data_IF_017843131306
#
_entry.id   IF_017843131306
#
_cell.length_a   1.000
_cell.length_b   1.000
_cell.length_c   1.000
_cell.angle_alpha   90.00
_cell.angle_beta   90.00
_cell.angle_gamma   90.00
#
_symmetry.space_group_name_H-M   'P 1'
#
loop_
_entity.id
_entity.type
_entity.pdbx_description
1 polymer ?
#
# COMPACT_ATOMS: atom_id res chain seq x y z
N UNK A 1 25.18 -1.15 -8.41
CA UNK A 1 24.84 0.16 -8.59
C UNK A 1 25.20 0.92 -9.41
N UNK A 2 24.13 2.03 -10.17
CA UNK A 2 24.72 2.48 -11.18
C UNK A 2 25.56 3.65 -10.99
N UNK A 3 26.91 3.91 -11.66
CA UNK A 3 27.37 4.91 -11.35
C UNK A 3 27.52 6.54 -11.49
N UNK A 4 26.58 6.39 -12.47
CA UNK A 4 26.20 7.50 -12.96
C UNK A 4 24.42 8.18 -13.01
N UNK A 5 23.82 7.92 -12.14
CA UNK A 5 22.74 8.05 -11.20
C UNK A 5 21.90 6.85 -10.66
N UNK A 6 20.76 7.53 -10.57
CA UNK A 6 19.53 6.11 -10.22
C UNK A 6 19.08 5.91 -11.65
N UNK A 7 18.70 4.40 -11.66
CA UNK A 7 18.44 3.65 -12.55
C UNK A 7 17.16 4.13 -13.11
N UNK A 8 16.53 4.11 -14.12
CA UNK A 8 15.62 4.33 -14.97
C UNK A 8 13.95 3.55 -14.87
N UNK A 9 13.40 4.42 -14.25
CA UNK A 9 11.83 3.48 -13.34
C UNK A 9 11.49 3.01 -14.88
N UNK A 10 10.89 1.98 -14.91
CA UNK A 10 10.09 1.07 -16.02
C UNK A 10 8.62 1.31 -15.88
N UNK A 11 8.00 1.96 -16.74
CA UNK A 11 6.49 2.17 -16.55
C UNK A 11 5.46 0.97 -16.34
N UNK A 12 4.45 1.48 -15.42
CA UNK A 12 3.94 0.35 -15.33
C UNK A 12 2.46 0.26 -16.36
N UNK A 13 2.57 -1.13 -16.71
CA UNK A 13 1.86 -1.47 -17.89
C UNK A 13 0.51 -1.87 -17.32
N UNK A 14 -0.80 -0.84 -17.88
CA UNK A 14 -2.25 -1.03 -17.11
C UNK A 14 -2.34 -2.90 -17.52
N UNK A 15 -3.17 -3.35 -16.16
CA UNK A 15 -3.91 -4.84 -16.32
C UNK A 15 -4.49 -4.87 -17.41
N UNK A 16 -4.17 -6.22 -18.02
CA UNK A 16 -5.10 -6.11 -19.52
C UNK A 16 -6.87 -6.24 -19.28
N UNK A 17 -6.87 -6.81 -17.86
CA UNK A 17 -8.37 -7.44 -17.57
C UNK A 17 -9.36 -6.24 -17.24
N UNK A 18 -8.94 -5.12 -16.26
CA UNK A 18 -9.03 -4.11 -15.66
C UNK A 18 -8.81 -3.07 -16.49
N UNK A 19 -7.64 -2.97 -17.34
CA UNK A 19 -7.04 -1.67 -17.77
C UNK A 19 -6.49 -0.62 -16.95
N UNK A 20 -6.16 -1.41 -15.58
CA UNK A 20 -5.50 -0.54 -14.64
C UNK A 20 -4.51 -0.34 -14.42
N UNK A 21 -3.40 0.03 -14.03
CA UNK A 21 -2.14 0.31 -13.70
C UNK A 21 -2.17 -0.44 -11.90
N UNK A 22 -2.92 0.29 -11.23
CA UNK A 22 -2.93 -0.20 -10.04
C UNK A 22 -3.13 -1.70 -10.19
N UNK A 23 -4.16 -2.31 -10.45
CA UNK A 23 -4.07 -3.84 -10.29
C UNK A 23 -2.69 -4.16 -10.60
N UNK A 24 -2.18 -3.96 -11.92
CA UNK A 24 -0.90 -4.49 -11.81
C UNK A 24 0.23 -4.26 -10.78
N UNK A 25 -0.02 -3.21 -10.36
CA UNK A 25 1.05 -2.86 -9.36
C UNK A 25 0.09 -3.82 -7.86
N UNK A 26 -0.66 -4.24 -8.09
CA UNK A 26 -1.39 -5.09 -6.29
C UNK A 26 -0.72 -6.47 -6.94
N UNK A 27 -0.98 -6.60 -8.35
CA UNK A 27 -0.41 -8.10 -8.43
C UNK A 27 1.33 -8.34 -8.10
N UNK A 28 1.90 -7.46 -8.93
CA UNK A 28 3.41 -7.03 -8.51
C UNK A 28 3.57 -7.62 -7.02
N UNK A 29 2.89 -6.84 -6.00
CA UNK A 29 3.15 -6.98 -4.74
C UNK A 29 2.54 -8.14 -3.60
N UNK A 30 1.77 -8.84 -4.73
CA UNK A 30 1.45 -10.27 -4.05
C UNK A 30 2.51 -11.22 -4.51
N UNK A 31 2.72 -11.00 -5.41
CA UNK A 31 4.17 -12.15 -6.73
C UNK A 31 5.02 -12.62 -5.53
N UNK A 32 5.06 -13.86 -5.56
CA UNK A 32 6.04 -14.83 -4.69
C UNK A 32 7.33 -15.70 -5.53
N UNK A 33 8.26 -15.90 -5.43
CA UNK A 33 9.57 -16.75 -5.93
C UNK A 33 8.67 -16.49 -7.69
N UNK A 34 8.25 -15.20 -8.32
CA UNK A 34 8.22 -15.52 -9.77
C UNK A 34 6.84 -15.93 -10.80
N UNK A 35 5.73 -16.51 -9.50
CA UNK A 35 4.49 -16.62 -9.81
C UNK A 35 3.59 -15.89 -9.96
N UNK A 36 3.82 -15.55 -11.30
CA UNK A 36 2.74 -14.55 -11.87
C UNK A 36 1.64 -14.59 -11.93
N UNK A 37 1.09 -16.18 -12.87
CA UNK A 37 0.11 -16.47 -13.13
C UNK A 37 -0.97 -16.66 -11.88
N UNK A 38 -0.22 -17.23 -10.95
CA UNK A 38 -1.30 -17.24 -9.11
C UNK A 38 -1.36 -16.25 -9.00
N UNK A 39 -0.55 -15.11 -8.79
CA UNK A 39 -0.95 -13.62 -7.96
C UNK A 39 -1.96 -13.33 -8.94
N UNK A 40 -1.93 -13.31 -10.31
CA UNK A 40 -2.95 -12.70 -11.34
C UNK A 40 -4.29 -13.21 -11.02
N UNK A 41 -4.40 -14.46 -10.98
CA UNK A 41 -5.58 -15.20 -10.30
C UNK A 41 -5.92 -14.99 -9.28
N UNK A 42 -5.03 -14.63 -8.02
CA UNK A 42 -5.67 -14.92 -6.43
C UNK A 42 -5.97 -13.14 -6.57
N UNK A 43 -5.90 -12.37 -7.23
CA UNK A 43 -6.07 -10.69 -7.77
C UNK A 43 -7.43 -10.94 -8.35
N UNK A 44 -7.74 -11.47 -9.53
CA UNK A 44 -8.76 -11.58 -10.06
C UNK A 44 -9.85 -12.20 -9.57
N UNK A 45 -9.75 -13.06 -8.77
CA UNK A 45 -10.55 -13.68 -7.95
C UNK A 45 -11.17 -12.46 -6.57
N UNK A 46 -9.95 -12.50 -6.28
CA UNK A 46 -10.20 -11.00 -5.01
C UNK A 46 -11.18 -9.92 -5.40
N UNK A 47 -10.72 -9.49 -6.92
CA UNK A 47 -11.57 -8.43 -7.38
C UNK A 47 -13.16 -8.55 -7.46
N UNK A 48 -13.13 -9.76 -7.50
CA UNK A 48 -14.37 -10.26 -8.48
C UNK A 48 -15.76 -10.34 -6.98
N UNK A 49 -14.84 -10.93 -6.12
CA UNK A 49 -15.35 -11.57 -5.10
C UNK A 49 -15.53 -10.16 -4.14
N UNK A 50 -15.14 -9.01 -4.30
CA UNK A 50 -15.02 -7.32 -3.55
C UNK A 50 -16.50 -7.04 -4.70
N UNK A 51 -16.18 -6.94 -5.94
CA UNK A 51 -18.03 -6.63 -6.59
C UNK A 51 -18.71 -7.07 -6.22
N UNK A 52 -18.69 -8.42 -6.54
CA UNK A 52 -20.21 -9.43 -6.04
C UNK A 52 -20.39 -8.67 -4.65
N UNK A 53 -19.64 -8.77 -3.39
CA UNK A 53 -20.07 -8.34 -2.20
C UNK A 53 -20.59 -6.75 -1.80
N UNK A 54 -19.59 -5.92 -2.62
CA UNK A 54 -19.85 -4.53 -2.32
C UNK A 54 -21.12 -4.04 -3.35
N UNK A 55 -21.57 -5.06 -4.42
CA UNK A 55 -22.18 -4.25 -5.52
C UNK A 55 -21.83 -3.35 -6.37
N UNK A 56 -20.53 -2.90 -6.33
CA UNK A 56 -19.81 -1.60 -7.10
C UNK A 56 -18.82 -1.83 -7.97
N UNK A 57 -18.15 -1.20 -8.55
CA UNK A 57 -16.85 -1.59 -9.63
C UNK A 57 -16.04 -2.13 -8.69
N UNK A 58 -14.98 -3.16 -8.88
CA UNK A 58 -14.08 -3.54 -8.07
C UNK A 58 -13.02 -2.56 -7.97
N UNK A 59 -12.67 -2.00 -9.39
CA UNK A 59 -11.62 -1.25 -9.43
C UNK A 59 -11.91 0.15 -8.63
N UNK A 60 -12.78 0.72 -8.80
CA UNK A 60 -13.44 1.66 -7.71
C UNK A 60 -13.15 1.27 -6.30
N UNK A 61 -13.93 0.66 -5.82
CA UNK A 61 -13.24 -0.12 -4.76
C UNK A 61 -12.38 -0.17 -4.04
N UNK A 62 -11.24 -0.72 -5.12
CA UNK A 62 -10.13 -0.58 -4.60
C UNK A 62 -9.61 0.28 -4.60
N UNK A 63 -9.30 1.29 -5.52
CA UNK A 63 -8.99 2.38 -5.23
C UNK A 63 -9.52 4.10 -4.33
N UNK A 64 -10.52 3.17 -3.57
CA UNK A 64 -11.19 4.29 -2.53
C UNK A 64 -10.19 3.51 -1.22
N UNK A 65 -10.55 1.75 -0.89
CA UNK A 65 -9.68 1.18 -0.13
C UNK A 65 -8.29 1.87 -0.17
N UNK A 66 -7.25 1.61 -1.65
CA UNK A 66 -6.27 2.49 -1.46
C UNK A 66 -5.99 4.12 -1.06
N UNK A 67 -7.32 4.96 -1.48
CA UNK A 67 -7.26 6.24 -0.65
C UNK A 67 -7.47 6.20 0.84
N UNK A 68 -8.35 5.23 1.16
CA UNK A 68 -7.98 5.37 3.13
C UNK A 68 -6.89 4.68 3.67
N UNK A 69 -5.89 4.28 2.93
CA UNK A 69 -4.62 3.22 3.44
C UNK A 69 -4.14 4.39 3.13
N UNK A 70 -3.60 5.14 1.74
CA UNK A 70 -2.24 6.33 1.85
C UNK A 70 -2.03 7.19 2.91
N UNK A 71 -0.69 6.78 3.30
CA UNK A 71 -0.41 7.75 4.22
C UNK A 71 0.01 9.49 3.48
N UNK A 72 0.01 10.45 4.52
CA UNK A 72 0.08 11.77 3.86
C UNK A 72 1.95 12.24 4.67
N UNK A 73 1.89 11.60 5.65
CA UNK A 73 2.92 11.40 6.82
C UNK A 73 3.89 10.81 7.00
N UNK A 74 5.24 10.75 7.20
CA UNK A 74 6.04 9.30 7.50
C UNK A 74 7.35 9.84 8.41
N UNK A 75 7.64 9.11 9.34
CA UNK A 75 8.56 9.77 10.04
C UNK A 75 10.04 9.11 9.78
N UNK A 76 11.06 9.67 9.32
CA UNK A 76 12.44 9.20 9.00
C UNK A 76 13.25 9.21 10.12
N UNK A 77 14.67 8.51 10.49
CA UNK A 77 15.38 9.16 11.66
C UNK A 77 16.58 9.67 10.62
N UNK A 78 16.70 10.90 11.44
CA UNK A 78 17.93 11.88 11.23
C UNK A 78 18.75 11.50 12.55
N UNK A 79 20.08 11.60 11.93
CA UNK A 79 21.25 11.86 12.88
C UNK A 79 21.58 12.95 12.96
N UNK A 80 21.42 13.55 14.10
CA UNK A 80 22.32 15.31 14.53
C UNK A 80 22.91 15.08 16.14
N UNK A 81 23.92 15.40 15.61
CA UNK A 81 24.78 15.64 16.74
C UNK A 81 24.89 14.44 17.79
N UNK A 82 25.14 13.39 17.11
CA UNK A 82 25.87 12.10 17.78
C UNK A 82 24.38 11.21 17.98
N UNK A 83 22.59 11.99 18.38
CA UNK A 83 21.53 11.83 18.54
C UNK A 83 20.57 11.54 17.38
N UNK A 84 19.90 10.43 17.54
CA UNK A 84 19.19 9.88 16.94
C UNK A 84 17.46 10.12 16.53
N UNK A 85 17.16 11.11 15.56
CA UNK A 85 15.85 12.03 16.09
C UNK A 85 14.69 11.18 14.57
N UNK A 86 13.60 11.21 15.30
CA UNK A 86 12.60 10.73 14.28
C UNK A 86 11.91 11.97 13.91
N UNK A 87 12.31 12.60 12.61
CA UNK A 87 11.83 13.60 12.17
C UNK A 87 10.60 13.51 11.04
N UNK A 88 9.28 13.88 11.27
CA UNK A 88 8.27 13.86 10.54
C UNK A 88 8.66 14.68 8.98
N UNK A 89 8.14 13.65 7.80
CA UNK A 89 8.04 14.31 6.34
C UNK A 89 6.94 13.82 5.71
N UNK A 90 6.85 14.55 5.26
CA UNK A 90 5.56 14.16 3.59
C UNK A 90 6.11 13.47 2.84
N UNK A 91 5.31 12.77 2.65
CA UNK A 91 5.25 11.35 1.63
C UNK A 91 4.45 11.76 0.20
N UNK A 92 5.86 11.81 -0.33
CA UNK A 92 5.83 11.76 -2.22
C UNK A 92 4.26 11.18 -2.75
N UNK A 93 3.62 11.62 -3.64
CA UNK A 93 2.23 10.73 -3.58
C UNK A 93 2.76 9.25 -4.74
N UNK A 94 3.71 9.15 -5.48
CA UNK A 94 4.29 7.77 -5.68
C UNK A 94 4.61 6.93 -4.69
N UNK A 95 5.19 7.58 -3.44
CA UNK A 95 5.83 6.66 -2.20
C UNK A 95 4.49 6.28 -1.26
N UNK A 96 2.91 7.25 -1.54
CA UNK A 96 2.28 6.66 -0.57
C UNK A 96 1.26 5.57 -1.32
N UNK A 97 1.34 5.72 -2.99
CA UNK A 97 0.51 4.21 -3.03
C UNK A 97 1.90 2.91 -3.11
N UNK A 98 2.65 3.78 -3.18
CA UNK A 98 3.51 1.68 -2.74
C UNK A 98 3.73 1.27 -1.89
N UNK A 99 3.49 2.30 -0.34
CA UNK A 99 3.14 2.09 0.78
C UNK A 99 1.62 1.44 1.04
N UNK A 100 0.57 1.97 0.36
CA UNK A 100 -0.55 2.02 0.66
C UNK A 100 -0.68 0.32 0.24
N UNK A 101 0.01 0.11 -0.86
CA UNK A 101 -0.28 -1.44 -1.47
C UNK A 101 0.43 -2.26 -0.81
N UNK A 102 1.98 -2.11 -0.38
CA UNK A 102 2.63 -2.73 0.59
C UNK A 102 1.65 -3.35 2.08
N UNK A 103 1.16 -2.46 2.63
CA UNK A 103 0.31 -2.65 3.86
C UNK A 103 -1.00 -3.07 3.76
N UNK A 104 -1.94 -2.74 2.38
CA UNK A 104 -2.74 -3.57 2.36
C UNK A 104 -2.61 -5.39 1.72
N UNK A 105 -1.07 -5.59 1.44
CA UNK A 105 -0.83 -6.70 0.94
C UNK A 105 -0.01 -7.28 2.03
N UNK A 106 0.38 -6.92 2.94
CA UNK A 106 1.07 -7.61 4.36
C UNK A 106 0.12 -7.76 5.48
N UNK A 107 -1.13 -7.13 5.32
CA UNK A 107 -2.15 -7.18 6.55
C UNK A 107 -2.82 -7.95 5.83
N UNK A 108 -3.20 -8.05 5.01
CA UNK A 108 -4.12 -9.06 4.09
C UNK A 108 -3.47 -10.24 4.43
N UNK A 109 -2.37 -10.83 4.04
CA UNK A 109 -1.31 -12.32 4.63
C UNK A 109 -1.34 -12.52 5.64
N UNK A 110 -1.89 -11.48 7.39
CA UNK A 110 -1.64 -11.65 8.13
C UNK A 110 -3.04 -11.89 9.02
N UNK A 111 -3.55 -11.57 8.14
CA UNK A 111 -5.59 -12.21 8.29
C UNK A 111 -5.89 -13.95 8.57
N UNK A 112 -7.08 -14.41 9.33
CA UNK A 112 -7.08 -15.52 9.58
C UNK A 112 -7.61 -16.55 8.77
N UNK A 113 -7.96 -15.66 7.37
CA UNK A 113 -8.81 -16.84 6.72
C UNK A 113 -7.85 -17.67 5.74
N UNK A 114 -8.77 -18.41 5.24
CA UNK A 114 -7.89 -19.37 4.84
C UNK A 114 -7.17 -19.59 3.43
N UNK A 115 -8.33 -18.71 2.38
CA UNK A 115 -7.02 -18.49 1.20
C UNK A 115 -6.52 -17.25 1.34
N UNK A 116 -5.99 -16.62 0.78
CA UNK A 116 -4.88 -15.42 0.21
C UNK A 116 -6.05 -14.68 -0.53
N UNK A 117 -7.07 -15.28 -1.49
CA UNK A 117 -7.86 -14.96 -2.03
C UNK A 117 -9.27 -13.77 -1.10
N UNK A 118 -9.81 -14.84 -0.30
CA UNK A 118 -10.00 -14.34 1.14
C UNK A 118 -10.15 -13.26 1.68
N UNK A 119 -8.82 -13.49 2.36
CA UNK A 119 -7.55 -12.66 3.22
C UNK A 119 -7.64 -11.05 2.19
N UNK A 120 -7.76 -11.33 1.24
CA UNK A 120 -7.50 -9.87 0.19
C UNK A 120 -8.72 -9.50 -0.06
N UNK A 121 -9.78 -10.22 -0.37
CA UNK A 121 -11.44 -9.71 -0.32
C UNK A 121 -11.60 -8.66 0.81
N UNK A 122 -11.47 -9.06 1.75
CA UNK A 122 -12.01 -9.07 3.56
C UNK A 122 -10.80 -7.37 3.63
N UNK A 123 -9.36 -7.64 3.20
CA UNK A 123 -9.00 -6.02 3.67
C UNK A 123 -9.15 -5.28 2.83
N UNK A 124 -9.10 -5.27 1.47
CA UNK A 124 -10.26 -4.04 0.62
C UNK A 124 -11.65 -3.44 0.92
N UNK A 125 -12.19 -4.44 1.43
CA UNK A 125 -13.47 -4.28 1.67
C UNK A 125 -13.72 -3.79 3.10
N UNK A 126 -13.19 -3.90 4.09
CA UNK A 126 -12.56 -3.13 5.09
C UNK A 126 -12.12 -1.47 5.01
N UNK A 127 -10.89 -1.64 4.27
CA UNK A 127 -10.27 -0.60 3.99
C UNK A 127 -11.30 0.58 3.09
N UNK A 128 -11.88 0.15 2.35
CA UNK A 128 -12.67 1.11 1.65
C UNK A 128 -14.01 1.84 2.67
N UNK A 129 -14.24 0.99 3.82
CA UNK A 129 -14.86 1.49 4.34
C UNK A 129 -14.13 1.97 5.87
N UNK A 130 -12.57 2.58 5.88
CA UNK A 130 -11.83 2.57 6.74
C UNK A 130 -11.60 2.36 7.70
N UNK A 131 -11.74 0.82 7.80
CA UNK A 131 -11.29 -0.48 8.85
C UNK A 131 -10.47 -1.43 8.20
N UNK A 132 -10.07 -1.73 9.19
CA UNK A 132 -8.88 -3.13 8.96
C UNK A 132 -7.73 -2.31 9.67
N UNK A 133 -6.93 -3.34 9.33
CA UNK A 133 -4.97 -3.33 10.08
C UNK A 133 -4.53 -2.37 9.22
N UNK A 134 -4.88 -2.72 7.85
CA UNK A 134 -3.92 -1.55 7.13
C UNK A 134 -4.09 0.43 7.24
N UNK A 135 -5.66 0.46 7.04
CA UNK A 135 -5.97 1.62 7.94
C UNK A 135 -5.33 2.15 9.31
N UNK A 136 -5.47 1.32 10.04
CA UNK A 136 -5.21 1.58 11.30
C UNK A 136 -3.31 1.70 11.17
N UNK A 137 -2.68 0.90 10.33
CA UNK A 137 -1.17 1.45 10.45
C UNK A 137 -1.04 2.88 9.68
N UNK A 138 -1.98 3.34 8.73
CA UNK A 138 -1.83 4.84 8.55
C UNK A 138 -2.06 5.28 9.81
N UNK A 139 -2.94 4.98 10.38
CA UNK A 139 -3.41 6.14 11.63
C UNK A 139 -1.94 5.89 12.66
N UNK A 140 -1.57 5.00 13.38
CA UNK A 140 0.04 4.66 13.46
C UNK A 140 1.02 5.72 13.10
N UNK A 141 0.92 5.90 11.95
CA UNK A 141 2.37 6.23 11.24
C UNK A 141 1.81 7.74 11.53
N UNK A 142 0.17 8.31 10.83
CA UNK A 142 0.22 9.48 11.14
C UNK A 142 0.56 10.14 13.01
N UNK A 143 -0.19 8.98 13.72
CA UNK A 143 0.41 9.50 15.43
C UNK A 143 1.60 9.43 15.66
N UNK A 144 2.04 9.18 15.45
CA UNK A 144 3.68 9.27 15.44
C UNK A 144 4.47 10.09 14.79
N UNK A 145 4.14 10.51 13.40
CA UNK A 145 4.78 11.72 12.97
C UNK A 145 4.18 13.14 13.71
N UNK A 146 2.84 13.04 14.20
CA UNK A 146 2.26 14.61 15.07
C UNK A 146 2.98 14.32 16.50
N UNK A 147 3.46 12.60 16.89
CA UNK A 147 3.70 13.31 18.59
C UNK A 147 5.35 13.82 18.05
N UNK A 148 6.23 13.45 17.05
CA UNK A 148 7.27 14.20 16.85
C UNK A 148 7.32 15.14 15.95
N UNK A 149 6.36 15.93 16.02
CA UNK A 149 6.22 17.31 15.44
C UNK A 149 7.35 18.55 15.76
N UNK A 150 7.79 18.17 17.08
CA UNK A 150 8.65 19.17 17.87
C UNK A 150 10.06 19.21 17.13
N UNK A 151 10.48 17.85 16.28
CA UNK A 151 11.20 17.57 15.60
C UNK A 151 11.44 17.82 13.76
N UNK A 152 10.32 18.69 13.77
CA UNK A 152 9.97 18.91 11.81
C UNK A 152 11.14 19.87 11.57
N UNK A 153 11.48 21.02 12.49
CA UNK A 153 12.64 21.90 12.62
C UNK A 153 14.38 20.88 11.96
N UNK A 154 14.46 19.62 11.92
CA UNK A 154 15.64 19.22 11.57
C UNK A 154 15.08 18.61 10.31
N UNK A 155 14.60 18.64 9.52
CA UNK A 155 13.65 18.93 8.27
C UNK A 155 15.27 19.05 6.78
N UNK A 156 15.28 18.18 6.42
CA UNK A 156 16.63 18.70 5.55
C UNK A 156 15.73 19.07 3.75
#
# INVERSE_FOLDING_TARGET
MPRKGPAPKRPVVADPVYGSPVVSQLVNKILVDGKKDLAQRIVYEALENVANKSGQDAVTVLKKALDNVRPTLEVRSRRVGGSTYQVPVEVKPHRANTLALRWLTSYAKARREKTMTERLTNEILDASNSLGAAVKRREDTHKMAESNRAFAHYRW
#
